data_IF_615063292306
#
_entry.id   IF_615063292306
#
_cell.length_a   1.000
_cell.length_b   1.000
_cell.length_c   1.000
_cell.angle_alpha   90.00
_cell.angle_beta   90.00
_cell.angle_gamma   90.00
#
_symmetry.space_group_name_H-M   'P 1'
#
loop_
_entity.id
_entity.type
_entity.pdbx_description
1 polymer ?
#
# COMPACT_ATOMS: atom_id res chain seq x y z
N UNK A 1 3.45 -49.37 -30.69
CA UNK A 1 2.93 -47.91 -31.30
C UNK A 1 3.26 -46.48 -29.74
N UNK A 2 2.81 -47.65 -28.73
CA UNK A 2 3.03 -46.52 -27.26
C UNK A 2 3.61 -45.91 -26.93
N UNK A 3 5.20 -46.68 -26.53
CA UNK A 3 6.88 -46.78 -26.23
C UNK A 3 7.24 -45.40 -27.00
N UNK A 4 7.13 -45.58 -28.50
CA UNK A 4 7.81 -44.36 -29.13
C UNK A 4 7.20 -42.92 -28.97
N UNK A 5 5.97 -43.04 -28.60
CA UNK A 5 5.04 -41.40 -28.64
C UNK A 5 5.70 -41.28 -27.04
N UNK A 6 5.77 -42.04 -26.20
CA UNK A 6 6.36 -41.56 -24.81
C UNK A 6 7.44 -41.17 -24.54
N UNK A 7 8.35 -41.35 -25.26
CA UNK A 7 10.06 -41.37 -25.44
C UNK A 7 9.70 -39.36 -26.08
N UNK A 8 9.16 -39.13 -27.23
CA UNK A 8 9.26 -38.10 -28.12
C UNK A 8 8.30 -36.99 -26.98
N UNK A 9 7.43 -36.85 -26.11
CA UNK A 9 6.61 -36.27 -25.32
C UNK A 9 7.66 -36.00 -24.06
N UNK A 10 9.04 -37.01 -23.32
CA UNK A 10 10.13 -36.76 -22.11
C UNK A 10 11.00 -35.77 -23.26
N UNK A 11 11.18 -36.16 -24.49
CA UNK A 11 12.03 -35.27 -24.95
C UNK A 11 12.00 -33.69 -25.36
N UNK A 12 10.54 -33.97 -25.60
CA UNK A 12 10.51 -31.84 -25.59
C UNK A 12 10.07 -31.61 -24.33
N UNK A 13 9.69 -32.56 -23.78
CA UNK A 13 10.23 -31.92 -22.33
C UNK A 13 10.79 -31.59 -21.39
N UNK A 14 12.05 -32.08 -21.86
CA UNK A 14 13.19 -32.08 -21.61
C UNK A 14 13.62 -30.93 -22.41
N UNK A 15 13.89 -30.90 -23.35
CA UNK A 15 14.08 -29.61 -24.35
C UNK A 15 13.65 -28.01 -23.89
N UNK A 16 12.16 -28.57 -23.34
CA UNK A 16 11.40 -26.84 -22.76
C UNK A 16 12.09 -26.52 -21.55
N UNK A 17 12.49 -27.60 -20.63
CA UNK A 17 12.94 -27.16 -19.31
C UNK A 17 14.66 -26.60 -19.22
N UNK A 18 15.12 -27.22 -20.14
CA UNK A 18 16.94 -27.22 -20.63
C UNK A 18 16.86 -25.39 -20.94
N UNK A 19 15.49 -25.09 -21.84
CA UNK A 19 15.52 -24.04 -22.30
C UNK A 19 14.95 -23.01 -21.68
N UNK A 20 14.61 -23.27 -20.25
CA UNK A 20 13.97 -22.07 -19.48
C UNK A 20 15.29 -22.31 -18.47
N UNK A 21 16.26 -23.11 -18.20
CA UNK A 21 17.33 -23.18 -17.30
C UNK A 21 18.54 -22.14 -18.24
N UNK A 22 18.41 -22.32 -19.35
CA UNK A 22 19.11 -21.17 -19.99
C UNK A 22 18.91 -19.89 -19.99
N UNK A 23 17.45 -19.59 -20.09
CA UNK A 23 17.11 -18.42 -19.88
C UNK A 23 17.44 -17.49 -19.09
N UNK A 24 17.01 -18.48 -17.55
CA UNK A 24 17.21 -17.83 -16.32
C UNK A 24 18.67 -17.39 -15.69
N UNK A 25 19.60 -18.47 -16.44
CA UNK A 25 21.16 -18.14 -16.06
C UNK A 25 21.75 -16.83 -16.85
N UNK A 26 20.98 -16.93 -18.11
CA UNK A 26 21.56 -15.76 -19.45
C UNK A 26 20.62 -14.29 -18.41
N UNK A 27 19.12 -14.16 -17.92
CA UNK A 27 18.84 -13.42 -17.34
C UNK A 27 19.42 -12.80 -16.07
N UNK A 28 20.17 -13.77 -15.14
CA UNK A 28 21.13 -13.37 -14.21
C UNK A 28 22.74 -13.05 -14.20
N UNK A 29 22.51 -13.14 -15.50
CA UNK A 29 24.21 -13.32 -15.62
C UNK A 29 25.59 -14.18 -15.34
N UNK A 30 24.57 -15.47 -14.98
CA UNK A 30 25.39 -16.46 -14.61
C UNK A 30 25.81 -17.64 -15.52
N UNK A 31 27.11 -17.76 -15.25
CA UNK A 31 27.79 -18.96 -16.08
C UNK A 31 26.80 -20.26 -15.81
N UNK A 32 26.77 -21.44 -17.09
CA UNK A 32 26.14 -22.27 -17.04
C UNK A 32 26.83 -23.34 -16.74
N UNK A 33 26.67 -24.26 -15.59
CA UNK A 33 27.61 -25.27 -15.27
C UNK A 33 27.75 -26.52 -16.36
N UNK A 34 29.41 -26.69 -16.77
CA UNK A 34 29.86 -27.52 -17.81
C UNK A 34 28.82 -29.02 -17.95
N UNK A 35 28.08 -29.39 -16.87
CA UNK A 35 27.30 -30.39 -17.31
C UNK A 35 26.28 -30.24 -18.01
N UNK A 36 25.73 -29.01 -18.15
CA UNK A 36 24.53 -28.36 -19.11
C UNK A 36 25.46 -28.12 -20.23
N UNK A 37 26.26 -27.13 -20.47
CA UNK A 37 26.57 -26.75 -21.65
C UNK A 37 27.11 -27.86 -22.67
N UNK A 38 27.42 -29.32 -22.36
CA UNK A 38 28.16 -30.43 -23.07
C UNK A 38 26.69 -30.95 -23.62
N UNK A 39 25.29 -31.41 -23.39
CA UNK A 39 24.55 -32.38 -23.41
C UNK A 39 23.45 -31.45 -24.47
N UNK A 40 23.39 -30.19 -24.29
CA UNK A 40 22.04 -29.56 -24.85
C UNK A 40 21.82 -29.68 -26.15
N UNK A 41 23.12 -30.01 -27.09
CA UNK A 41 23.20 -30.12 -29.11
C UNK A 41 23.02 -31.60 -29.02
N UNK A 42 22.53 -32.88 -28.21
CA UNK A 42 23.15 -33.93 -28.97
C UNK A 42 21.51 -35.00 -28.87
N UNK A 43 21.76 -35.66 -29.88
CA UNK A 43 20.33 -37.00 -30.36
C UNK A 43 20.65 -37.70 -28.94
N UNK A 44 19.63 -37.69 -28.17
CA UNK A 44 19.24 -38.72 -26.60
C UNK A 44 19.11 -40.13 -26.52
N UNK A 45 20.18 -40.81 -25.75
CA UNK A 45 19.47 -42.30 -25.75
C UNK A 45 19.59 -42.79 -23.95
N UNK A 46 18.17 -42.59 -23.64
CA UNK A 46 17.52 -43.14 -22.05
C UNK A 46 18.44 -42.85 -20.66
N UNK A 47 19.24 -43.58 -20.39
CA UNK A 47 20.23 -43.34 -19.41
C UNK A 47 20.82 -41.87 -18.50
N UNK A 48 21.30 -41.71 -19.92
CA UNK A 48 21.38 -40.02 -19.32
C UNK A 48 20.79 -39.06 -19.12
N UNK A 49 19.63 -39.39 -19.92
CA UNK A 49 17.97 -38.31 -19.84
C UNK A 49 17.63 -38.46 -18.42
N UNK A 50 17.74 -39.30 -17.05
CA UNK A 50 17.40 -39.15 -16.06
C UNK A 50 18.22 -38.56 -15.17
N UNK A 51 19.50 -38.76 -15.81
CA UNK A 51 20.50 -38.08 -14.60
C UNK A 51 20.55 -36.54 -15.13
N UNK A 52 20.80 -36.08 -16.48
CA UNK A 52 20.68 -34.83 -16.87
C UNK A 52 19.02 -34.12 -15.99
N UNK A 53 18.28 -35.13 -15.97
CA UNK A 53 16.87 -34.23 -15.67
C UNK A 53 16.78 -34.14 -14.22
N UNK A 54 17.47 -34.97 -13.23
CA UNK A 54 17.54 -34.65 -12.03
C UNK A 54 18.47 -33.83 -11.46
N UNK A 55 19.47 -33.36 -11.98
CA UNK A 55 20.96 -32.67 -11.79
C UNK A 55 19.81 -31.07 -12.19
N UNK A 56 19.35 -31.42 -13.26
CA UNK A 56 18.11 -29.89 -13.78
C UNK A 56 17.47 -29.63 -12.88
N UNK A 57 16.72 -30.48 -12.51
CA UNK A 57 15.44 -30.12 -11.39
C UNK A 57 15.91 -29.45 -10.24
N UNK A 58 16.96 -30.30 -9.73
CA UNK A 58 18.01 -29.95 -8.15
C UNK A 58 18.27 -28.62 -8.17
N UNK A 59 18.99 -27.96 -9.80
CA UNK A 59 19.52 -26.47 -9.84
C UNK A 59 17.61 -26.00 -9.76
N UNK A 60 17.01 -26.26 -10.31
CA UNK A 60 15.76 -25.50 -10.52
C UNK A 60 14.92 -25.39 -8.83
N UNK A 61 15.05 -26.50 -8.55
CA UNK A 61 14.38 -26.28 -6.85
C UNK A 61 15.09 -25.30 -5.80
N UNK A 62 16.87 -25.60 -6.64
CA UNK A 62 17.86 -24.41 -5.08
C UNK A 62 17.44 -22.76 -5.72
N UNK A 63 17.65 -22.76 -6.72
CA UNK A 63 17.52 -21.39 -7.68
C UNK A 63 15.44 -21.05 -6.87
N UNK A 64 14.45 -21.57 -6.83
CA UNK A 64 13.21 -21.52 -6.32
C UNK A 64 13.50 -21.10 -4.43
N UNK A 65 14.33 -22.30 -4.70
CA UNK A 65 14.66 -21.97 -2.65
C UNK A 65 15.27 -20.74 -2.43
N UNK A 66 16.20 -20.27 -3.02
CA UNK A 66 16.69 -18.83 -3.17
C UNK A 66 16.04 -17.15 -3.31
N UNK A 67 15.31 -18.10 -4.72
CA UNK A 67 14.07 -16.71 -4.88
C UNK A 67 12.90 -16.59 -4.05
N UNK A 68 12.61 -17.61 -3.36
CA UNK A 68 11.34 -17.69 -2.03
C UNK A 68 11.93 -16.75 -0.74
N UNK A 69 13.71 -17.17 -0.73
CA UNK A 69 13.51 -16.59 0.79
C UNK A 69 14.54 -15.55 0.53
N UNK A 70 15.02 -14.75 -0.47
CA UNK A 70 15.14 -12.92 -1.24
C UNK A 70 13.58 -12.46 -1.39
N UNK A 71 12.24 -13.20 -2.01
CA UNK A 71 11.38 -12.38 -1.26
C UNK A 71 10.90 -12.54 -0.29
N UNK A 72 10.97 -13.44 1.02
CA UNK A 72 10.62 -13.41 2.02
C UNK A 72 11.33 -12.38 2.55
N UNK A 73 13.04 -11.69 2.38
CA UNK A 73 13.64 -10.90 3.08
C UNK A 73 12.98 -9.58 2.75
N UNK A 74 12.82 -8.97 1.31
CA UNK A 74 12.53 -8.04 0.96
C UNK A 74 10.89 -7.78 1.43
N UNK A 75 10.12 -8.73 1.68
CA UNK A 75 8.88 -8.83 1.99
C UNK A 75 8.61 -8.67 3.45
N UNK A 76 9.73 -8.74 4.39
CA UNK A 76 9.86 -8.67 5.85
C UNK A 76 10.71 -7.24 5.81
N UNK A 77 11.48 -6.60 4.75
CA UNK A 77 12.11 -5.48 5.05
C UNK A 77 10.94 -4.41 4.73
N UNK A 78 10.20 -4.49 3.79
CA UNK A 78 8.89 -3.95 3.53
C UNK A 78 7.95 -3.52 4.83
N UNK A 79 7.88 -4.49 5.09
CA UNK A 79 6.87 -4.55 6.44
C UNK A 79 7.13 -3.51 7.51
N UNK A 80 8.51 -3.86 8.03
CA UNK A 80 9.36 -3.06 8.75
C UNK A 80 9.62 -1.22 8.68
N UNK A 81 9.52 -1.24 7.45
CA UNK A 81 9.76 0.11 6.76
C UNK A 81 7.96 0.37 7.05
N UNK A 82 7.09 -0.06 6.67
CA UNK A 82 5.29 0.73 6.46
C UNK A 82 5.12 0.76 8.11
N UNK A 83 5.43 -0.07 8.97
CA UNK A 83 5.53 -0.38 10.28
C UNK A 83 6.02 1.10 11.30
N UNK A 84 7.59 1.65 10.68
CA UNK A 84 8.09 2.38 11.02
C UNK A 84 7.48 3.59 10.67
N UNK A 85 7.10 3.80 9.61
CA UNK A 85 6.13 4.90 8.92
C UNK A 85 5.13 5.08 9.46
N UNK A 86 3.96 4.37 9.79
CA UNK A 86 2.93 3.92 10.52
C UNK A 86 3.33 4.61 12.13
N UNK A 87 4.23 3.89 12.86
CA UNK A 87 4.24 5.11 14.04
C UNK A 87 4.99 6.52 13.90
N UNK A 88 5.80 6.55 13.11
CA UNK A 88 6.16 7.92 12.91
C UNK A 88 5.45 8.86 13.01
N UNK A 89 4.51 8.59 11.87
CA UNK A 89 3.67 9.20 11.74
C UNK A 89 1.93 9.57 12.98
N UNK A 90 1.96 8.48 13.39
CA UNK A 90 0.89 8.42 14.54
C UNK A 90 1.60 9.71 15.73
N UNK A 91 3.32 9.32 15.93
CA UNK A 91 3.91 9.91 16.93
C UNK A 91 3.77 11.68 16.52
N UNK A 92 3.79 11.94 15.71
CA UNK A 92 4.04 13.76 15.01
C UNK A 92 2.23 13.92 15.16
N UNK A 93 1.42 12.95 14.76
CA UNK A 93 -0.08 13.99 14.64
C UNK A 93 -0.18 13.94 16.05
N UNK A 94 -0.05 12.89 17.07
CA UNK A 94 -0.30 13.51 18.34
C UNK A 94 0.44 14.86 18.92
N UNK A 95 1.68 14.92 18.90
CA UNK A 95 2.68 15.79 19.08
C UNK A 95 2.09 17.55 18.26
N UNK A 96 1.29 17.26 17.27
CA UNK A 96 0.88 18.38 16.36
C UNK A 96 0.00 18.36 16.44
N UNK A 97 -1.13 18.00 17.23
CA UNK A 97 -2.70 18.22 17.71
C UNK A 97 -2.37 18.54 18.95
N UNK A 98 -1.86 18.50 19.46
CA UNK A 98 -1.60 19.50 21.16
C UNK A 98 -1.35 20.58 20.46
N UNK A 99 -0.47 21.41 20.10
CA UNK A 99 -0.06 22.61 19.91
C UNK A 99 -1.48 23.39 18.97
N UNK A 100 -1.83 22.39 18.36
CA UNK A 100 -2.62 23.11 17.47
C UNK A 100 -4.32 23.36 18.26
N UNK A 101 -4.66 22.51 18.79
CA UNK A 101 -5.72 22.62 19.60
C UNK A 101 -5.44 24.11 20.51
N UNK A 102 -4.47 23.91 21.12
CA UNK A 102 -4.29 25.01 22.01
C UNK A 102 -4.36 26.58 20.90
N UNK A 103 -3.91 26.64 19.67
CA UNK A 103 -3.68 27.85 18.84
C UNK A 103 -5.60 28.04 18.81
N UNK A 104 -6.53 26.86 18.33
CA UNK A 104 -7.69 26.78 17.93
C UNK A 104 -8.42 27.34 18.95
N UNK A 105 -7.62 26.78 20.93
CA UNK A 105 -8.75 27.31 21.73
C UNK A 105 -8.64 28.60 21.70
N UNK A 106 -7.48 29.28 21.57
CA UNK A 106 -6.56 30.56 22.56
C UNK A 106 -7.23 31.43 20.93
N UNK A 107 -7.55 30.91 19.60
CA UNK A 107 -8.47 31.81 18.55
C UNK A 107 -9.95 32.11 19.06
N UNK A 108 -10.34 30.76 19.49
CA UNK A 108 -11.78 31.09 19.81
C UNK A 108 -12.13 31.91 21.04
N UNK A 109 -10.90 31.84 22.15
CA UNK A 109 -11.20 32.25 23.15
C UNK A 109 -11.31 33.84 22.86
N UNK A 110 -10.24 34.20 22.39
CA UNK A 110 -9.88 36.09 21.73
C UNK A 110 -10.95 36.62 21.01
N UNK A 111 -11.35 35.90 20.14
CA UNK A 111 -12.59 35.90 19.19
C UNK A 111 -13.83 36.43 19.98
N UNK A 112 -14.25 35.72 21.42
CA UNK A 112 -15.05 36.40 21.85
C UNK A 112 -14.71 37.93 22.55
N UNK A 113 -14.01 38.24 22.89
CA UNK A 113 -13.41 39.52 23.13
C UNK A 113 -14.28 40.65 22.36
N UNK A 114 -14.77 41.43 23.19
CA UNK A 114 -15.76 42.80 22.44
C UNK A 114 -14.55 43.98 22.06
N UNK A 115 -13.60 43.97 22.73
CA UNK A 115 -12.72 44.83 22.72
C UNK A 115 -11.63 45.09 21.47
N UNK A 116 -11.72 43.53 20.25
CA UNK A 116 -11.14 43.72 18.95
C UNK A 116 -11.13 44.64 18.28
N UNK A 117 -10.64 45.50 17.58
CA UNK A 117 -10.23 45.93 16.65
C UNK A 117 -10.82 45.09 14.79
N UNK A 118 -11.27 45.76 13.80
CA UNK A 118 -11.65 44.89 12.92
C UNK A 118 -10.51 44.35 12.58
N UNK A 119 -9.03 44.78 12.21
CA UNK A 119 -8.01 44.22 11.70
C UNK A 119 -7.38 42.55 12.54
N UNK A 120 -7.53 43.02 14.35
CA UNK A 120 -7.49 42.52 14.71
C UNK A 120 -8.31 40.97 14.81
N UNK A 121 -9.95 41.22 14.77
CA UNK A 121 -10.91 39.88 13.99
C UNK A 121 -10.40 39.68 12.86
N UNK A 122 -9.79 39.77 12.17
CA UNK A 122 -9.30 39.51 10.56
C UNK A 122 -8.27 38.17 11.12
N UNK A 123 -7.47 38.95 11.78
CA UNK A 123 -6.18 38.32 12.14
C UNK A 123 -6.46 36.78 12.48
N UNK A 124 -7.55 36.98 13.82
CA UNK A 124 -7.37 36.36 14.67
C UNK A 124 -8.26 34.70 13.85
N UNK A 125 -9.08 35.06 12.76
CA UNK A 125 -9.97 34.29 12.16
C UNK A 125 -9.54 33.53 10.97
N UNK A 126 -8.21 34.46 10.26
CA UNK A 126 -7.03 33.70 9.80
C UNK A 126 -6.08 32.74 10.56
N UNK A 127 -5.39 33.40 11.92
CA UNK A 127 -4.81 32.46 12.39
C UNK A 127 -5.80 31.25 12.89
N UNK A 128 -6.64 31.17 13.07
CA UNK A 128 -7.89 29.74 13.44
C UNK A 128 -7.91 29.23 12.62
N UNK A 129 -8.25 29.49 10.78
CA UNK A 129 -8.51 29.28 9.43
C UNK A 129 -7.28 27.97 9.43
N UNK A 130 -5.96 28.42 9.46
CA UNK A 130 -4.77 28.07 9.23
C UNK A 130 -4.42 26.88 9.92
N UNK A 131 -5.07 27.16 11.30
CA UNK A 131 -4.53 26.22 12.59
C UNK A 131 -5.27 24.61 12.10
N UNK A 132 -7.10 25.02 11.97
CA UNK A 132 -8.42 24.10 11.69
C UNK A 132 -7.49 23.23 10.73
N UNK A 133 -7.49 24.28 9.34
CA UNK A 133 -6.86 23.65 8.34
C UNK A 133 -5.36 22.40 8.17
N UNK A 134 -4.58 22.96 8.93
CA UNK A 134 -3.58 22.38 9.32
C UNK A 134 -3.87 20.76 10.22
N UNK A 135 -4.94 21.10 11.20
CA UNK A 135 -5.64 20.01 11.85
C UNK A 135 -5.96 18.83 10.86
N UNK A 136 -7.37 19.35 9.78
CA UNK A 136 -7.38 18.69 8.94
C UNK A 136 -6.69 17.83 7.67
N UNK A 137 -5.28 18.65 7.75
CA UNK A 137 -4.36 18.10 6.64
C UNK A 137 -3.56 16.95 7.97
N UNK A 138 -3.26 17.00 8.83
CA UNK A 138 -3.07 16.16 9.90
C UNK A 138 -3.37 14.46 9.86
N UNK A 139 -5.37 14.99 10.20
CA UNK A 139 -5.79 13.64 10.29
C UNK A 139 -5.55 12.87 9.03
N UNK A 140 -6.02 13.92 7.80
CA UNK A 140 -5.80 12.95 6.18
C UNK A 140 -4.95 12.33 6.15
N UNK A 141 -3.22 12.37 6.60
CA UNK A 141 -2.15 11.87 6.35
C UNK A 141 -2.45 10.42 7.21
N UNK A 142 -2.75 11.19 8.91
CA UNK A 142 -3.08 9.43 9.54
C UNK A 142 -4.28 8.48 8.85
N UNK A 143 -5.44 9.11 8.59
CA UNK A 143 -6.38 8.32 7.93
C UNK A 143 -5.81 7.01 6.38
N UNK A 144 -5.01 8.25 5.67
CA UNK A 144 -4.49 7.04 4.59
C UNK A 144 -2.75 6.31 4.85
N UNK A 145 -2.34 6.86 6.12
CA UNK A 145 -1.26 5.92 6.82
C UNK A 145 -2.22 4.62 6.69
N UNK A 146 -3.45 4.78 7.54
CA UNK A 146 -4.00 3.83 8.48
C UNK A 146 -4.80 3.16 7.63
N UNK A 147 -5.11 3.44 6.14
CA UNK A 147 -5.56 2.38 4.84
C UNK A 147 -4.30 1.87 4.24
N UNK A 148 -3.12 2.78 3.74
CA UNK A 148 -2.06 1.69 3.45
C UNK A 148 -1.38 0.67 4.06
N UNK A 149 -1.57 0.59 5.51
CA UNK A 149 -1.44 -0.48 6.21
C UNK A 149 -2.38 -2.09 6.12
N UNK A 150 -3.79 -1.54 5.93
CA UNK A 150 -4.78 -2.28 6.03
C UNK A 150 -5.31 -2.18 7.07
N UNK A 151 -5.12 -1.40 7.78
CA UNK A 151 -5.46 -1.47 9.75
C UNK A 151 -6.04 -0.60 9.93
N UNK A 152 -7.21 -0.08 8.51
CA UNK A 152 -8.50 0.43 8.98
C UNK A 152 -9.39 -0.15 9.28
N UNK A 153 -9.95 -0.79 10.35
CA UNK A 153 -11.33 -1.29 10.95
C UNK A 153 -12.20 -0.38 10.31
N UNK A 154 -13.81 -0.84 10.10
CA UNK A 154 -14.98 -0.73 9.99
C UNK A 154 -16.02 -1.29 11.13
N UNK A 155 -16.37 -0.47 12.27
CA UNK A 155 -17.07 -0.99 13.03
C UNK A 155 -18.53 -0.36 12.58
N UNK A 156 -19.67 -1.36 12.25
CA UNK A 156 -20.28 -1.46 11.50
C UNK A 156 -21.18 -1.38 12.85
N UNK A 157 -22.39 -0.30 12.74
CA UNK A 157 -23.27 0.10 14.11
C UNK A 157 -24.54 0.24 13.28
N UNK A 158 -25.66 0.31 14.33
CA UNK A 158 -26.89 0.67 13.69
C UNK A 158 -27.01 2.31 14.06
N UNK A 159 -27.24 2.75 13.28
CA UNK A 159 -27.59 4.18 12.90
C UNK A 159 -28.63 4.82 12.89
N UNK A 160 -29.51 5.87 13.22
CA UNK A 160 -30.58 6.65 12.64
C UNK A 160 -29.97 7.51 11.19
N UNK A 161 -30.32 6.74 10.07
CA UNK A 161 -30.06 7.72 9.38
C UNK A 161 -30.55 9.13 9.18
N UNK A 162 -32.08 9.55 9.54
CA UNK A 162 -32.14 11.19 8.93
C UNK A 162 -31.57 11.72 10.33
N UNK A 163 -31.80 11.48 10.93
CA UNK A 163 -30.89 12.19 12.54
C UNK A 163 -29.26 12.31 11.92
N UNK A 164 -28.48 11.55 11.25
CA UNK A 164 -27.18 11.48 10.55
C UNK A 164 -27.86 12.71 9.23
N UNK A 165 -28.55 12.85 8.45
CA UNK A 165 -28.24 13.52 7.66
C UNK A 165 -28.81 15.48 7.76
N UNK A 166 -29.87 15.53 9.35
CA UNK A 166 -30.11 16.34 10.08
C UNK A 166 -28.66 16.73 10.06
N UNK A 167 -28.19 16.56 10.97
CA UNK A 167 -26.82 17.29 11.60
C UNK A 167 -26.04 17.64 10.41
N UNK A 168 -25.39 17.00 9.06
CA UNK A 168 -25.13 17.33 8.28
C UNK A 168 -25.78 18.61 7.48
N UNK A 169 -26.87 18.82 7.18
CA UNK A 169 -27.57 19.69 7.12
C UNK A 169 -27.37 20.78 7.92
N UNK A 170 -27.24 20.92 8.94
CA UNK A 170 -27.13 21.73 10.29
C UNK A 170 -25.99 22.96 9.74
N UNK A 171 -24.54 21.50 9.88
CA UNK A 171 -23.33 21.70 9.93
C UNK A 171 -23.04 22.75 8.66
N UNK A 172 -23.72 22.31 7.27
CA UNK A 172 -23.68 23.12 5.66
C UNK A 172 -24.21 24.16 5.69
N UNK A 173 -25.48 24.26 6.42
CA UNK A 173 -25.84 25.41 6.44
C UNK A 173 -25.80 26.62 6.99
N UNK A 174 -25.06 26.20 7.90
CA UNK A 174 -23.84 27.69 9.00
C UNK A 174 -22.55 28.15 8.10
N UNK A 175 -21.93 26.63 7.21
CA UNK A 175 -21.34 27.48 6.54
C UNK A 175 -21.96 28.24 4.90
N UNK A 176 -22.89 27.79 4.43
CA UNK A 176 -23.39 27.97 3.42
C UNK A 176 -23.96 29.85 4.01
N UNK A 177 -24.34 29.89 4.55
CA UNK A 177 -24.66 31.51 5.21
C UNK A 177 -23.34 32.19 5.02
N UNK A 178 -22.35 31.49 5.97
CA UNK A 178 -20.97 32.54 5.65
C UNK A 178 -20.06 32.82 5.09
N UNK A 179 -20.74 32.24 3.79
CA UNK A 179 -20.50 32.30 2.27
C UNK A 179 -21.17 32.77 1.25
N UNK A 180 -22.55 33.74 1.88
CA UNK A 180 -23.53 33.76 1.13
C UNK A 180 -23.96 32.91 -0.11
N UNK A 181 -23.95 31.71 0.13
CA UNK A 181 -24.36 30.82 -0.61
C UNK A 181 -25.64 29.73 -0.06
N UNK A 182 -26.55 30.24 -1.33
CA UNK A 182 -27.81 29.02 -1.06
C UNK A 182 -27.71 27.48 -1.12
N UNK A 183 -28.13 26.84 0.53
CA UNK A 183 -27.83 25.29 0.74
C UNK A 183 -29.48 25.41 0.71
N UNK A 184 -29.81 23.99 -0.16
CA UNK A 184 -31.49 23.43 -0.36
C UNK A 184 -30.99 21.58 -0.74
N UNK A 185 -31.85 20.76 1.08
CA UNK A 185 -31.68 19.97 1.39
C UNK A 185 -32.99 19.46 0.66
N UNK A 186 -33.28 18.56 0.47
CA UNK A 186 -34.43 18.09 -0.29
C UNK A 186 -35.06 16.17 0.59
N UNK A 187 -35.66 16.47 1.54
CA UNK A 187 -35.73 15.07 2.15
C UNK A 187 -36.76 14.16 1.09
N UNK A 188 -35.70 12.55 0.48
CA UNK A 188 -36.46 11.93 0.08
C UNK A 188 -37.96 11.21 1.03
N UNK A 189 -38.61 10.99 -0.06
CA UNK A 189 -39.96 11.18 0.63
C UNK A 189 -40.16 9.24 1.22
#
# INVERSE_FOLDING_TARGET
MTAKYNINNINLSIQALSKKIQLIFQINNLELPDVLSTNLSTKLSTKNEIEIMLTSLNILMQYTDQLVEEQKKAKADLNTVNETKSKFLANISHELRTPLNGILGSTQTISRSQNLTSDEKRSINTIHQCAFHLLTLVNDILDFSTIETNQMEINPLDFHLPSLIQSIVETYQIKAEQKCLKFVYQKCR
#
